data_IF_962391080499
#
_entry.id   IF_962391080499
#
_cell.length_a   1.000
_cell.length_b   1.000
_cell.length_c   1.000
_cell.angle_alpha   90.00
_cell.angle_beta   90.00
_cell.angle_gamma   90.00
#
_symmetry.space_group_name_H-M   'P 1'
#
loop_
_entity.id
_entity.type
_entity.pdbx_description
1 polymer ?
#
# COMPACT_ATOMS: atom_id res chain seq x y z
N UNK A 1 -22.77 9.39 12.52
CA UNK A 1 -21.90 8.20 12.77
C UNK A 1 -20.99 7.27 11.77
N UNK A 2 -22.15 6.67 10.61
CA UNK A 2 -21.64 5.94 9.33
C UNK A 2 -20.80 6.40 8.85
N UNK A 3 -20.03 7.88 8.36
CA UNK A 3 -18.97 9.16 7.67
C UNK A 3 -18.03 8.39 8.56
N UNK A 4 -17.87 8.32 9.66
CA UNK A 4 -16.62 8.18 10.34
C UNK A 4 -16.24 6.81 9.96
N UNK A 5 -16.84 5.86 10.14
CA UNK A 5 -16.71 4.09 9.63
C UNK A 5 -15.96 4.19 8.40
N UNK A 6 -17.23 4.99 6.97
CA UNK A 6 -16.28 5.27 6.05
C UNK A 6 -15.17 6.08 5.46
N UNK A 7 -15.24 7.08 6.88
CA UNK A 7 -13.47 7.48 6.42
C UNK A 7 -12.41 6.35 6.79
N UNK A 8 -12.68 5.66 7.91
CA UNK A 8 -12.02 5.11 8.54
C UNK A 8 -11.75 3.51 7.83
N UNK A 9 -12.32 3.16 6.75
CA UNK A 9 -11.89 1.91 5.81
C UNK A 9 -10.95 2.89 4.86
N UNK A 10 -10.98 3.99 4.53
CA UNK A 10 -9.96 4.75 3.47
C UNK A 10 -8.50 4.52 4.26
N UNK A 11 -8.72 4.34 5.26
CA UNK A 11 -7.17 4.95 6.56
C UNK A 11 -6.72 3.90 6.24
N UNK A 12 -5.23 3.38 5.65
CA UNK A 12 -3.99 2.91 5.84
C UNK A 12 -3.66 2.36 7.00
N UNK A 13 -3.55 1.07 7.37
CA UNK A 13 -2.54 0.06 8.61
C UNK A 13 -1.34 0.83 8.57
N UNK A 14 -1.19 1.31 9.86
CA UNK A 14 -0.15 1.94 10.13
C UNK A 14 0.95 1.29 11.58
N UNK A 15 2.00 1.42 11.82
CA UNK A 15 2.40 0.53 13.02
C UNK A 15 2.60 1.93 14.57
N UNK A 16 2.07 1.49 15.26
CA UNK A 16 2.13 2.01 16.46
C UNK A 16 3.35 1.54 17.19
N UNK A 17 4.93 1.93 17.62
CA UNK A 17 5.25 1.32 18.43
C UNK A 17 5.54 2.00 19.99
N UNK A 18 5.30 1.28 21.40
CA UNK A 18 4.97 1.43 22.37
C UNK A 18 5.84 0.72 23.19
N UNK A 19 6.19 1.42 24.16
CA UNK A 19 7.36 0.90 25.12
C UNK A 19 7.80 -0.68 25.09
N UNK A 20 6.77 -1.45 25.26
CA UNK A 20 6.69 -2.97 25.76
C UNK A 20 6.33 -4.24 23.64
N UNK A 21 5.73 -2.90 23.30
CA UNK A 21 4.91 -4.09 22.12
C UNK A 21 4.53 -3.01 21.36
N UNK A 22 3.98 -3.84 20.02
CA UNK A 22 3.67 -3.18 18.85
C UNK A 22 2.63 -3.71 18.34
N UNK A 23 1.37 -2.41 17.70
CA UNK A 23 0.23 -2.50 17.14
C UNK A 23 -0.15 -1.91 15.93
N UNK A 24 -0.93 -2.56 15.30
CA UNK A 24 -1.58 -2.02 13.85
C UNK A 24 -2.44 -1.04 14.26
N UNK A 25 -2.50 0.21 14.15
CA UNK A 25 -3.66 1.05 14.18
C UNK A 25 -3.73 1.96 12.98
N UNK A 26 -5.00 2.28 12.62
CA UNK A 26 -5.85 3.40 12.19
C UNK A 26 -7.21 3.75 13.28
N UNK A 27 -6.34 5.38 12.55
CA UNK A 27 -7.56 6.41 12.91
C UNK A 27 -8.14 7.31 11.83
N UNK A 28 -9.76 7.36 11.84
CA UNK A 28 -9.97 9.10 11.10
C UNK A 28 -10.99 9.87 12.21
N UNK A 29 -10.39 10.79 12.33
CA UNK A 29 -11.02 11.87 13.17
C UNK A 29 -10.93 12.94 12.44
N UNK A 30 -12.28 13.53 12.95
CA UNK A 30 -13.46 14.44 12.10
C UNK A 30 -13.17 15.93 13.37
N UNK A 31 -14.24 16.86 12.79
CA UNK A 31 -14.60 17.63 14.19
C UNK A 31 -15.45 17.62 14.81
N UNK A 32 -16.36 16.02 14.63
CA UNK A 32 -17.53 15.98 15.00
C UNK A 32 -17.53 14.69 15.80
N UNK A 33 -15.89 14.07 15.81
CA UNK A 33 -15.79 12.91 17.08
C UNK A 33 -14.98 11.53 15.91
N UNK A 34 -14.43 10.87 16.19
CA UNK A 34 -13.44 9.49 15.70
C UNK A 34 -13.71 8.24 15.82
N UNK A 35 -12.98 7.67 14.57
CA UNK A 35 -13.33 6.16 14.55
C UNK A 35 -11.76 5.81 14.62
N UNK A 36 -11.39 4.73 15.38
CA UNK A 36 -10.09 3.96 15.52
C UNK A 36 -10.15 2.25 15.60
N UNK A 37 -9.28 1.93 14.81
CA UNK A 37 -9.28 0.46 14.79
C UNK A 37 -7.73 0.02 15.52
N UNK A 38 -7.32 -0.83 15.96
CA UNK A 38 -6.16 -1.18 16.65
C UNK A 38 -6.47 -2.72 16.78
N UNK A 39 -4.99 -3.18 16.40
CA UNK A 39 -4.74 -4.99 16.59
C UNK A 39 -3.45 -5.29 16.85
N UNK A 40 -3.71 -6.21 17.70
CA UNK A 40 -1.72 -6.81 17.91
C UNK A 40 -1.83 -8.32 17.16
N UNK A 41 -2.40 -8.01 16.49
CA UNK A 41 -2.72 -9.20 14.81
C UNK A 41 -3.29 -10.68 15.76
N UNK A 42 -3.72 -10.52 16.80
CA UNK A 42 -4.25 -11.71 17.38
C UNK A 42 -6.00 -11.22 17.57
N UNK A 43 -6.19 -9.85 17.99
CA UNK A 43 -7.20 -9.61 18.24
C UNK A 43 -7.65 -8.50 17.81
N UNK A 44 -8.73 -7.59 17.32
CA UNK A 44 -8.89 -6.55 16.48
C UNK A 44 -9.74 -5.47 17.80
N UNK A 45 -9.56 -4.33 18.42
CA UNK A 45 -10.28 -3.77 19.14
C UNK A 45 -10.77 -2.25 17.93
N UNK A 46 -11.86 -2.02 18.46
CA UNK A 46 -12.36 -0.85 17.95
C UNK A 46 -13.48 0.07 19.00
N UNK A 47 -12.84 1.72 18.85
CA UNK A 47 -13.71 2.75 19.37
C UNK A 47 -14.29 3.67 17.96
N UNK A 48 -15.20 4.20 18.35
CA UNK A 48 -15.87 5.11 17.71
C UNK A 48 -16.52 6.46 18.55
N UNK A 49 -16.26 7.22 18.75
CA UNK A 49 -17.11 8.16 19.87
C UNK A 49 -17.18 9.59 19.05
N UNK A 50 -18.08 10.22 19.89
CA UNK A 50 -18.89 11.49 19.07
C UNK A 50 -18.38 12.67 20.08
N UNK A 51 -18.18 14.12 19.45
CA UNK A 51 -17.89 15.07 20.43
C UNK A 51 -18.37 15.57 21.50
N UNK A 52 -19.79 14.75 21.99
CA UNK A 52 -20.01 14.70 23.47
C UNK A 52 -19.40 13.86 24.25
N UNK A 53 -19.00 12.66 24.06
CA UNK A 53 -17.82 11.80 25.12
C UNK A 53 -16.51 12.27 24.49
N UNK A 54 -16.30 13.19 23.79
CA UNK A 54 -15.16 13.75 23.53
C UNK A 54 -15.13 14.66 24.44
N UNK A 55 -16.00 15.73 24.82
CA UNK A 55 -16.21 16.88 25.58
C UNK A 55 -16.21 16.55 27.16
N UNK A 56 -16.60 15.15 27.46
CA UNK A 56 -16.95 14.62 29.09
C UNK A 56 -15.27 14.37 29.44
N UNK A 57 -14.62 12.98 28.19
CA UNK A 57 -13.79 12.84 28.34
C UNK A 57 -12.71 13.68 28.97
N UNK A 58 -12.53 14.32 27.84
CA UNK A 58 -11.51 15.48 28.39
C UNK A 58 -11.85 16.39 29.59
N UNK A 59 -12.72 16.98 29.91
CA UNK A 59 -13.15 17.44 30.97
C UNK A 59 -12.42 16.36 32.50
N UNK A 60 -13.07 15.38 32.22
CA UNK A 60 -12.15 14.09 33.30
C UNK A 60 -11.04 13.90 33.51
N UNK A 61 -10.12 14.14 32.10
CA UNK A 61 -8.99 13.71 32.00
C UNK A 61 -7.99 14.92 32.14
N UNK A 62 -8.38 15.75 31.74
CA UNK A 62 -7.84 17.53 31.87
C UNK A 62 -8.29 18.47 32.40
N UNK A 63 -8.55 18.20 33.56
CA UNK A 63 -9.14 19.38 34.71
C UNK A 63 -8.70 20.87 34.51
N UNK A 64 -7.69 21.16 33.86
CA UNK A 64 -6.80 22.79 33.97
C UNK A 64 -7.13 23.59 32.53
N UNK A 65 -7.78 22.10 31.16
CA UNK A 65 -8.11 22.57 30.00
C UNK A 65 -9.34 23.18 29.56
N UNK A 66 -9.67 24.23 28.92
CA UNK A 66 -10.62 24.57 28.52
C UNK A 66 -10.76 24.66 27.31
N UNK A 67 -11.37 23.67 26.31
CA UNK A 67 -11.51 23.74 24.67
C UNK A 67 -12.40 23.00 24.13
N UNK A 68 -12.85 23.93 23.18
CA UNK A 68 -13.96 23.15 22.45
C UNK A 68 -13.65 21.63 21.88
N UNK A 69 -14.72 20.84 21.98
CA UNK A 69 -14.10 18.88 21.86
C UNK A 69 -13.47 18.96 20.26
N UNK A 70 -13.86 20.16 19.30
CA UNK A 70 -13.08 20.33 17.94
C UNK A 70 -12.03 20.24 18.12
N UNK A 71 -11.19 21.40 19.11
CA UNK A 71 -9.91 21.81 19.07
C UNK A 71 -8.74 20.37 19.78
N UNK A 72 -9.71 19.77 20.70
CA UNK A 72 -8.96 18.12 21.08
C UNK A 72 -8.71 17.40 19.96
N UNK A 73 -9.62 17.50 19.32
CA UNK A 73 -10.01 16.21 18.02
C UNK A 73 -8.72 16.60 17.36
N UNK A 74 -8.81 17.77 16.95
CA UNK A 74 -7.45 18.52 15.73
C UNK A 74 -6.07 18.06 16.74
N UNK A 75 -6.39 18.17 18.14
CA UNK A 75 -4.65 17.80 18.56
C UNK A 75 -4.27 16.73 18.79
N UNK A 76 -5.80 15.52 18.78
CA UNK A 76 -5.73 14.26 18.74
C UNK A 76 -5.07 13.55 17.20
N UNK A 77 -5.74 14.74 16.07
CA UNK A 77 -4.78 13.91 14.77
C UNK A 77 -3.32 14.50 14.77
N UNK A 78 -3.15 15.77 15.39
CA UNK A 78 -1.44 16.14 14.88
C UNK A 78 -0.87 15.15 15.56
N UNK A 79 -1.21 14.64 17.17
CA UNK A 79 -0.50 13.22 17.93
C UNK A 79 -0.33 12.25 16.83
N UNK A 80 -1.51 11.96 16.28
CA UNK A 80 -1.34 10.52 15.63
C UNK A 80 -0.89 10.93 14.09
N UNK A 81 -1.54 11.43 13.48
CA UNK A 81 -0.74 11.61 11.94
C UNK A 81 0.80 11.62 11.89
N UNK A 82 1.98 11.81 12.72
CA UNK A 82 2.90 11.69 12.50
C UNK A 82 3.42 10.40 13.10
N UNK A 83 2.80 9.78 13.72
CA UNK A 83 3.00 8.19 13.83
C UNK A 83 2.47 6.99 12.80
N UNK A 84 1.47 7.99 12.23
CA UNK A 84 0.66 6.49 11.40
C UNK A 84 1.50 6.69 10.18
N UNK A 85 2.06 7.50 9.73
CA UNK A 85 2.61 8.16 8.42
C UNK A 85 4.19 7.90 8.45
N UNK A 86 4.89 7.02 9.49
CA UNK A 86 6.20 6.53 9.27
C UNK A 86 6.87 7.49 9.08
N UNK A 87 6.81 9.06 9.90
CA UNK A 87 7.53 9.87 9.94
C UNK A 87 8.46 9.57 11.20
N UNK A 88 10.16 9.58 10.62
CA UNK A 88 11.10 10.15 11.80
C UNK A 88 11.09 11.23 12.78
N UNK A 89 10.10 11.91 13.04
CA UNK A 89 10.28 12.68 13.46
C UNK A 89 9.54 12.23 15.05
N UNK A 90 10.70 12.05 16.22
CA UNK A 90 10.24 11.90 17.82
C UNK A 90 8.74 12.72 17.83
N UNK A 91 7.82 11.92 18.12
CA UNK A 91 6.44 12.63 18.84
C UNK A 91 6.66 13.25 20.08
N UNK A 92 6.10 14.08 20.29
CA UNK A 92 6.11 14.55 21.90
C UNK A 92 5.37 13.62 22.64
N UNK A 93 4.72 12.48 22.25
CA UNK A 93 3.43 11.86 22.83
C UNK A 93 4.18 10.59 22.66
N UNK A 94 3.72 9.91 24.54
CA UNK A 94 4.19 8.42 24.67
C UNK A 94 2.70 8.15 24.92
N UNK A 95 2.78 6.69 24.60
CA UNK A 95 2.13 5.49 24.46
C UNK A 95 1.94 4.58 25.43
N UNK A 96 1.40 4.23 26.23
CA UNK A 96 0.81 2.97 27.02
C UNK A 96 -0.17 2.27 26.82
N UNK A 97 -0.26 0.74 26.45
CA UNK A 97 -1.27 -0.03 26.34
C UNK A 97 -1.63 -0.79 27.83
N UNK A 98 -3.03 -0.48 28.31
CA UNK A 98 -3.87 -1.67 29.06
C UNK A 98 -4.92 -2.55 28.45
N UNK A 99 -4.47 -4.03 28.78
CA UNK A 99 -5.38 -4.79 28.54
C UNK A 99 -6.51 -4.87 29.80
N UNK A 100 -7.40 -4.52 29.84
CA UNK A 100 -8.54 -4.67 31.00
C UNK A 100 -9.85 -5.70 30.52
N UNK A 101 -9.78 -7.13 30.94
CA UNK A 101 -10.48 -7.79 30.55
C UNK A 101 -10.61 -8.09 29.07
N UNK A 102 -11.55 -7.69 28.42
CA UNK A 102 -11.57 -7.83 26.70
C UNK A 102 -11.48 -6.88 26.09
N UNK A 103 -11.72 -5.56 26.88
CA UNK A 103 -10.84 -4.10 25.94
C UNK A 103 -9.67 -3.75 26.16
N UNK A 104 -9.26 -2.70 25.43
CA UNK A 104 -8.00 -2.40 25.13
C UNK A 104 -8.48 -0.91 25.74
N UNK A 105 -7.39 -0.61 26.18
CA UNK A 105 -7.66 0.55 27.00
C UNK A 105 -5.58 1.12 26.40
N UNK A 106 -5.97 2.35 25.16
CA UNK A 106 -4.13 3.08 25.11
C UNK A 106 -4.71 4.35 25.09
N UNK A 107 -3.70 4.40 26.71
CA UNK A 107 -3.84 5.75 26.90
C UNK A 107 -2.38 6.56 25.71
N UNK A 108 -2.66 7.87 25.96
CA UNK A 108 -1.60 8.81 25.20
C UNK A 108 -1.68 10.03 26.17
N UNK A 109 -0.31 10.59 25.96
CA UNK A 109 0.18 11.30 27.39
C UNK A 109 0.96 12.14 26.06
N UNK A 110 0.61 13.74 26.46
CA UNK A 110 1.24 14.86 25.35
C UNK A 110 1.41 16.17 26.09
N UNK A 111 2.14 17.08 25.25
CA UNK A 111 1.79 18.15 26.16
C UNK A 111 1.05 19.28 24.95
N UNK A 112 0.47 20.14 25.07
CA UNK A 112 -0.12 21.15 24.53
C UNK A 112 -0.22 22.21 24.66
N UNK A 113 -0.09 23.33 24.29
CA UNK A 113 1.31 24.66 24.84
C UNK A 113 1.69 24.92 26.19
N UNK A 114 2.59 23.77 26.37
CA UNK A 114 2.96 23.91 27.52
C UNK A 114 2.33 23.36 28.98
N UNK A 115 1.27 22.49 28.47
CA UNK A 115 -0.09 21.85 29.57
C UNK A 115 0.21 20.70 29.41
N UNK A 116 0.14 19.40 30.28
CA UNK A 116 0.04 18.14 30.21
C UNK A 116 -1.65 18.05 29.69
N UNK A 117 -1.45 16.95 28.45
CA UNK A 117 -2.30 17.11 28.03
C UNK A 117 -2.84 15.04 27.80
N UNK A 118 -3.83 14.62 28.55
CA UNK A 118 -3.67 13.19 28.55
C UNK A 118 -5.07 12.77 28.11
N UNK A 119 -5.10 11.73 27.40
CA UNK A 119 -6.24 10.94 26.21
C UNK A 119 -6.35 9.35 26.69
N UNK A 120 -7.35 8.89 26.68
CA UNK A 120 -7.27 7.27 26.87
C UNK A 120 -8.56 6.88 25.77
N UNK A 121 -8.11 6.45 25.25
CA UNK A 121 -8.77 5.56 23.79
C UNK A 121 -9.55 4.16 24.55
N UNK A 122 -10.59 3.82 24.64
CA UNK A 122 -11.10 3.28 25.26
C UNK A 122 -11.94 1.72 23.99
N UNK A 123 -10.90 0.93 23.79
CA UNK A 123 -11.58 0.40 22.71
C UNK A 123 -11.89 -1.16 23.18
N UNK A 124 -13.28 -1.58 22.16
CA UNK A 124 -13.72 -2.55 22.86
C UNK A 124 -13.73 -3.76 21.55
N UNK A 125 -13.90 -4.98 21.88
CA UNK A 125 -13.72 -6.06 20.49
C UNK A 125 -14.43 -5.61 19.39
N UNK A 126 -14.05 -5.52 17.79
CA UNK A 126 -14.35 -5.07 17.07
C UNK A 126 -15.48 -6.47 16.58
N UNK A 127 -16.24 -6.01 16.10
CA UNK A 127 -17.49 -7.27 15.47
C UNK A 127 -16.95 -7.59 14.40
N UNK A 128 -17.51 -8.89 14.02
CA UNK A 128 -17.04 -9.72 13.33
C UNK A 128 -17.04 -8.93 12.12
N UNK A 129 -17.92 -8.20 11.61
CA UNK A 129 -18.24 -7.23 10.33
C UNK A 129 -17.00 -6.50 9.83
N UNK A 130 -16.56 -5.72 10.87
CA UNK A 130 -15.44 -4.67 10.97
C UNK A 130 -13.88 -5.61 10.72
N UNK A 131 -14.25 -6.53 11.67
CA UNK A 131 -13.15 -7.54 11.10
C UNK A 131 -12.78 -7.79 9.74
N UNK A 132 -14.22 -8.14 9.08
CA UNK A 132 -14.68 -8.70 7.67
C UNK A 132 -13.69 -7.37 6.75
N UNK A 133 -14.63 -6.65 6.76
CA UNK A 133 -14.28 -4.85 6.01
C UNK A 133 -12.96 -4.32 6.33
N UNK A 134 -12.47 -4.59 7.25
CA UNK A 134 -11.00 -3.73 7.42
C UNK A 134 -9.54 -4.85 7.44
N UNK A 135 -9.99 -5.94 7.14
CA UNK A 135 -8.59 -6.90 7.11
C UNK A 135 -9.72 -8.17 6.23
N UNK A 136 -9.96 -8.84 6.58
CA UNK A 136 -10.17 -10.22 5.79
C UNK A 136 -10.56 -10.02 4.35
N UNK A 137 -11.28 -8.88 3.79
CA UNK A 137 -11.90 -8.64 2.93
C UNK A 137 -10.53 -7.97 1.78
N UNK A 138 -9.71 -7.27 2.07
CA UNK A 138 -9.09 -6.69 1.60
C UNK A 138 -8.20 -7.37 1.80
N UNK A 139 -7.36 -8.10 2.69
CA UNK A 139 -6.51 -9.19 2.43
C UNK A 139 -6.21 -10.04 1.27
N UNK A 140 -7.74 -10.94 1.49
CA UNK A 140 -8.10 -11.40 0.20
C UNK A 140 -8.19 -11.21 -1.17
N UNK A 141 -8.74 -9.67 -1.28
CA UNK A 141 -8.25 -8.73 -2.75
C UNK A 141 -6.83 -9.02 -3.04
N UNK A 142 -6.03 -8.53 -2.28
CA UNK A 142 -4.83 -8.18 -2.58
C UNK A 142 -4.13 -9.50 -2.59
N UNK A 143 -4.53 -10.41 -2.45
CA UNK A 143 -3.68 -11.68 -2.67
C UNK A 143 -4.14 -12.27 -3.95
N UNK A 144 -5.12 -11.89 -4.23
CA UNK A 144 -6.40 -12.06 -5.57
C UNK A 144 -5.00 -11.28 -7.20
N UNK A 145 -5.70 -10.21 -6.38
CA UNK A 145 -4.23 -8.83 -7.11
C UNK A 145 -3.10 -9.56 -7.38
N UNK A 146 -2.07 -9.84 -6.35
CA UNK A 146 -1.03 -10.03 -6.51
C UNK A 146 -0.38 -11.53 -7.29
N UNK A 147 -1.19 -12.64 -7.18
CA UNK A 147 -1.42 -13.34 -7.68
C UNK A 147 -1.70 -13.39 -9.27
N UNK A 148 -2.61 -12.40 -9.75
CA UNK A 148 -2.87 -12.20 -10.80
C UNK A 148 -1.63 -10.95 -11.93
N UNK A 149 -0.76 -10.29 -11.06
CA UNK A 149 0.19 -9.88 -11.58
C UNK A 149 1.45 -10.80 -11.53
N UNK A 150 1.61 -11.55 -10.51
CA UNK A 150 2.92 -12.78 -10.79
C UNK A 150 2.66 -13.62 -12.21
N UNK A 151 0.88 -13.47 -12.60
CA UNK A 151 0.89 -14.58 -13.63
C UNK A 151 0.63 -13.52 -14.86
N UNK A 152 0.26 -12.32 -14.82
CA UNK A 152 0.96 -11.31 -15.52
C UNK A 152 2.56 -11.51 -16.18
N UNK A 153 3.45 -10.95 -15.20
CA UNK A 153 4.53 -11.05 -15.16
C UNK A 153 5.13 -12.22 -15.98
N UNK A 154 4.80 -13.31 -15.42
CA UNK A 154 5.62 -14.40 -16.28
C UNK A 154 5.09 -14.74 -17.71
N UNK A 155 3.62 -14.19 -17.98
CA UNK A 155 3.42 -13.81 -19.48
C UNK A 155 4.91 -13.24 -20.15
N UNK A 156 5.06 -11.74 -19.62
CA UNK A 156 5.78 -11.29 -20.16
C UNK A 156 6.96 -11.77 -20.11
N UNK A 157 8.05 -12.58 -19.41
CA UNK A 157 9.19 -13.30 -19.35
C UNK A 157 8.72 -14.12 -20.50
N UNK A 158 8.11 -15.00 -20.22
CA UNK A 158 8.36 -15.88 -21.72
C UNK A 158 8.02 -15.07 -23.13
N UNK A 159 7.01 -14.05 -23.27
CA UNK A 159 7.49 -13.00 -24.36
C UNK A 159 8.58 -12.91 -24.38
N UNK A 160 9.18 -12.63 -23.64
CA UNK A 160 10.53 -11.90 -23.59
C UNK A 160 11.62 -12.98 -24.50
N UNK A 161 11.59 -14.11 -23.31
CA UNK A 161 12.28 -15.36 -23.90
C UNK A 161 12.40 -15.82 -25.63
N UNK A 162 10.67 -15.82 -25.83
CA UNK A 162 10.84 -16.14 -27.45
C UNK A 162 11.38 -14.66 -28.10
N UNK A 163 11.15 -13.83 -27.92
CA UNK A 163 12.34 -12.57 -28.85
C UNK A 163 13.48 -12.98 -28.73
N UNK A 164 14.74 -13.25 -27.24
CA UNK A 164 15.83 -13.49 -26.90
C UNK A 164 16.20 -14.53 -28.19
N UNK A 165 15.12 -15.35 -28.31
CA UNK A 165 14.99 -16.65 -29.05
C UNK A 165 15.17 -16.98 -30.72
N UNK A 166 14.40 -15.75 -31.19
CA UNK A 166 14.39 -14.99 -32.40
C UNK A 166 15.29 -14.56 -32.81
N UNK A 167 16.08 -13.65 -31.96
CA UNK A 167 17.64 -13.00 -32.09
C UNK A 167 18.53 -13.88 -32.40
N UNK A 168 18.51 -14.60 -31.52
CA UNK A 168 19.39 -16.20 -31.56
C UNK A 168 19.23 -16.78 -33.13
N UNK A 169 18.01 -17.43 -32.99
CA UNK A 169 17.47 -17.87 -34.85
C UNK A 169 18.20 -17.07 -35.94
N UNK A 170 17.86 -15.83 -35.63
CA UNK A 170 18.30 -14.54 -36.72
C UNK A 170 20.05 -14.74 -36.92
N UNK A 171 20.57 -15.26 -35.96
CA UNK A 171 22.25 -15.13 -35.96
C UNK A 171 22.78 -13.69 -35.05
N UNK A 172 21.82 -13.25 -34.21
CA UNK A 172 22.53 -12.06 -33.58
C UNK A 172 23.59 -12.82 -32.44
N UNK A 173 24.55 -12.33 -32.12
CA UNK A 173 25.50 -12.50 -31.20
C UNK A 173 25.57 -11.25 -30.31
N UNK A 174 25.42 -11.66 -29.18
CA UNK A 174 25.49 -10.94 -27.44
C UNK A 174 26.80 -10.29 -27.54
N UNK A 175 27.02 -8.95 -27.36
CA UNK A 175 28.53 -8.69 -27.51
C UNK A 175 29.23 -8.88 -25.72
N UNK A 176 28.21 -9.37 -24.66
CA UNK A 176 28.44 -8.99 -23.43
C UNK A 176 27.84 -10.66 -23.03
N UNK A 177 28.55 -11.69 -22.92
CA UNK A 177 28.05 -13.29 -22.16
C UNK A 177 27.33 -12.87 -21.39
N UNK A 178 27.81 -11.99 -19.98
CA UNK A 178 27.34 -12.13 -18.59
C UNK A 178 25.90 -11.66 -18.64
N UNK A 179 25.17 -10.96 -19.67
CA UNK A 179 23.94 -10.63 -20.14
C UNK A 179 22.61 -11.45 -20.33
N UNK A 180 23.66 -12.75 -21.05
CA UNK A 180 22.57 -14.13 -21.35
C UNK A 180 21.93 -14.30 -19.86
N UNK A 181 20.19 -14.34 -20.08
CA UNK A 181 19.70 -15.09 -19.01
C UNK A 181 19.20 -16.58 -19.00
N UNK A 182 18.71 -17.15 -18.40
CA UNK A 182 18.46 -18.49 -18.78
C UNK A 182 17.06 -18.71 -18.74
N UNK A 183 16.00 -19.06 -19.64
CA UNK A 183 14.93 -19.00 -19.80
C UNK A 183 14.12 -19.07 -19.00
N UNK A 184 12.98 -18.48 -18.46
CA UNK A 184 12.08 -18.38 -17.45
C UNK A 184 11.52 -19.65 -17.55
N UNK A 185 11.21 -19.94 -16.53
CA UNK A 185 10.31 -21.51 -15.97
C UNK A 185 9.63 -21.36 -14.78
N UNK A 186 8.10 -20.87 -14.91
CA UNK A 186 7.17 -20.57 -13.53
C UNK A 186 7.54 -21.49 -12.56
N UNK A 187 7.56 -22.98 -12.55
CA UNK A 187 7.29 -23.86 -11.63
C UNK A 187 8.68 -24.04 -11.00
N UNK A 188 10.26 -23.68 -11.40
CA UNK A 188 11.03 -23.81 -10.97
C UNK A 188 11.42 -22.24 -10.03
N UNK A 189 11.11 -21.52 -10.71
CA UNK A 189 11.16 -20.29 -9.94
C UNK A 189 10.27 -20.41 -8.41
N UNK A 190 8.96 -20.81 -8.86
CA UNK A 190 8.18 -21.28 -7.22
C UNK A 190 8.74 -21.76 -6.45
N UNK A 191 9.69 -22.85 -6.79
CA UNK A 191 10.17 -23.59 -6.11
C UNK A 191 11.19 -23.55 -5.19
N UNK A 192 12.09 -22.40 -6.42
CA UNK A 192 13.36 -22.12 -5.64
C UNK A 192 12.82 -21.00 -4.99
N UNK A 193 11.64 -20.36 -5.12
CA UNK A 193 11.24 -19.04 -3.86
C UNK A 193 10.75 -19.25 -2.85
N UNK A 194 10.00 -21.00 -2.77
CA UNK A 194 9.61 -20.87 -1.68
C UNK A 194 10.32 -21.84 -0.63
N UNK A 195 12.04 -22.30 -1.53
CA UNK A 195 13.02 -23.04 -0.89
C UNK A 195 14.14 -22.26 -0.29
N UNK A 196 14.44 -21.03 -0.93
CA UNK A 196 15.39 -19.80 -0.73
C UNK A 196 15.04 -18.75 -0.29
N UNK A 197 13.45 -18.94 0.01
CA UNK A 197 12.99 -18.05 1.01
C UNK A 197 12.58 -18.24 2.53
N UNK A 198 12.78 -19.16 2.72
CA UNK A 198 12.69 -20.05 4.19
C UNK A 198 14.04 -18.75 5.32
N UNK A 199 13.14 -17.76 5.82
CA UNK A 199 13.87 -17.06 7.10
C UNK A 199 15.16 -16.91 6.96
N UNK A 200 14.96 -15.83 6.21
CA UNK A 200 16.26 -14.68 6.10
C UNK A 200 15.78 -14.00 7.95
N UNK A 201 16.41 -14.69 8.54
CA UNK A 201 16.08 -13.95 9.94
C UNK A 201 14.86 -14.23 11.15
N UNK A 202 14.87 -15.20 11.82
CA UNK A 202 14.91 -15.50 13.04
C UNK A 202 15.55 -14.55 13.88
N UNK A 203 14.52 -14.46 15.03
CA UNK A 203 14.92 -13.42 15.87
C UNK A 203 14.82 -11.86 15.56
N UNK A 204 14.26 -11.44 14.66
CA UNK A 204 13.57 -10.04 14.47
C UNK A 204 12.39 -9.86 13.36
N UNK A 205 11.55 -10.97 13.50
CA UNK A 205 10.43 -11.58 12.76
C UNK A 205 9.18 -10.33 13.20
N UNK A 206 8.87 -10.11 14.25
CA UNK A 206 8.23 -8.65 14.29
C UNK A 206 8.37 -7.46 13.90
N UNK A 207 8.95 -7.16 12.79
CA UNK A 207 9.64 -5.48 12.34
C UNK A 207 9.72 -5.84 11.22
N UNK A 208 9.71 -7.11 10.82
CA UNK A 208 9.92 -7.25 8.77
C UNK A 208 8.52 -7.60 8.31
N UNK A 209 7.72 -8.36 8.72
CA UNK A 209 6.22 -8.81 7.94
C UNK A 209 5.38 -7.37 7.67
N UNK A 210 5.72 -6.92 9.16
CA UNK A 210 5.04 -5.69 9.69
C UNK A 210 5.20 -4.26 8.81
N UNK A 211 6.40 -4.65 8.15
CA UNK A 211 6.57 -3.25 7.59
C UNK A 211 5.83 -3.51 6.45
N UNK A 212 5.45 -4.14 5.62
CA UNK A 212 4.88 -4.49 4.37
C UNK A 212 3.54 -4.02 4.48
N UNK A 213 2.94 -4.41 5.53
CA UNK A 213 1.59 -3.52 5.15
C UNK A 213 1.32 -2.46 5.35
N UNK A 214 2.73 -1.40 6.29
CA UNK A 214 2.40 -0.14 6.07
C UNK A 214 3.32 0.57 4.88
N UNK A 215 3.84 -0.20 4.16
CA UNK A 215 4.72 0.45 3.13
C UNK A 215 3.98 -0.14 1.72
N UNK A 216 3.17 -0.83 1.54
CA UNK A 216 2.37 -0.86 0.58
C UNK A 216 1.84 0.28 0.17
N UNK A 217 2.00 0.92 -1.19
CA UNK A 217 1.50 2.08 -2.46
C UNK A 217 -0.16 1.98 -2.13
N UNK A 218 -0.77 3.54 -1.51
CA UNK A 218 -2.02 3.64 -1.04
C UNK A 218 -3.00 3.19 -2.37
N UNK A 219 -2.47 3.26 -3.52
CA UNK A 219 -2.77 2.91 -4.39
C UNK A 219 -3.80 1.12 -4.32
N UNK A 220 -3.20 0.24 -3.70
CA UNK A 220 -3.96 -1.35 -4.18
C UNK A 220 -4.95 -1.21 -2.76
N UNK A 221 -4.27 -0.89 -1.48
CA UNK A 221 -5.16 -0.83 -0.44
C UNK A 221 -6.59 -0.04 -1.02
N UNK A 222 -6.61 1.05 -1.06
CA UNK A 222 -7.72 2.01 -1.48
C UNK A 222 -8.72 1.84 -2.94
N UNK A 223 -8.15 1.07 -3.59
CA UNK A 223 -8.92 0.54 -5.16
C UNK A 223 -9.46 -0.77 -5.19
N UNK A 224 -8.96 -1.33 -4.07
CA UNK A 224 -9.90 -2.69 -3.31
C UNK A 224 -11.19 -2.31 -3.00
N UNK A 225 -11.54 -1.39 -1.93
CA UNK A 225 -12.25 -0.99 -1.13
C UNK A 225 -12.98 0.02 -1.97
N UNK A 226 -12.88 0.73 -3.14
CA UNK A 226 -13.94 1.38 -3.84
C UNK A 226 -14.57 0.48 -4.64
N UNK A 227 -14.46 -0.31 -5.06
CA UNK A 227 -14.66 -1.72 -5.98
C UNK A 227 -16.25 -1.73 -5.63
N UNK A 228 -17.34 -1.00 -6.08
CA UNK A 228 -18.24 -1.26 -6.41
C UNK A 228 -19.04 -3.01 -6.91
N UNK A 229 -19.89 -3.65 -6.38
CA UNK A 229 -19.83 -4.97 -7.32
C UNK A 229 -20.35 -4.97 -8.97
N UNK A 230 -21.24 -3.90 -9.19
CA UNK A 230 -21.34 -3.99 -10.49
C UNK A 230 -20.86 -2.90 -11.48
N UNK A 231 -19.60 -3.29 -11.30
CA UNK A 231 -18.55 -2.22 -12.89
C UNK A 231 -17.99 -3.71 -12.67
N UNK A 232 -18.18 -4.76 -12.68
CA UNK A 232 -17.54 -5.89 -13.06
C UNK A 232 -17.36 -6.24 -14.66
N UNK A 233 -18.43 -5.50 -15.27
CA UNK A 233 -18.14 -5.83 -16.79
C UNK A 233 -18.18 -4.74 -17.75
N UNK A 234 -17.88 -3.55 -17.33
CA UNK A 234 -17.55 -2.65 -18.01
C UNK A 234 -15.75 -2.29 -18.22
N UNK A 235 -15.08 -3.09 -17.39
CA UNK A 235 -13.26 -2.49 -17.35
C UNK A 235 -12.72 -3.29 -18.70
N UNK A 236 -13.62 -3.70 -19.09
CA UNK A 236 -12.89 -4.57 -20.65
C UNK A 236 -11.88 -3.81 -21.66
N UNK A 237 -12.43 -2.36 -21.44
CA UNK A 237 -12.14 -1.35 -23.01
C UNK A 237 -10.41 -0.57 -22.49
N UNK A 238 -10.29 -0.43 -21.02
CA UNK A 238 -8.84 0.44 -20.88
C UNK A 238 -7.84 -0.13 -21.15
N UNK A 239 -7.82 -1.76 -20.63
CA UNK A 239 -6.49 -2.62 -20.62
C UNK A 239 -5.87 -2.63 -22.17
N UNK A 240 -6.42 -2.28 -23.75
CA UNK A 240 -5.94 -1.85 -24.93
C UNK A 240 -5.04 -0.99 -24.92
N UNK A 241 -5.40 0.00 -24.46
CA UNK A 241 -4.39 1.55 -24.88
C UNK A 241 -3.51 1.34 -24.11
N UNK A 242 -2.74 1.01 -23.26
CA UNK A 242 -1.22 1.00 -22.35
C UNK A 242 -0.35 -0.07 -23.07
N UNK A 243 -0.62 -1.20 -24.07
CA UNK A 243 -0.17 -2.36 -24.72
C UNK A 243 0.58 -1.34 -26.11
N UNK A 244 -0.52 -0.59 -26.61
CA UNK A 244 -0.14 0.37 -28.10
C UNK A 244 1.25 1.30 -27.89
N UNK A 245 1.57 1.62 -27.06
CA UNK A 245 2.79 2.13 -27.02
C UNK A 245 3.98 1.77 -26.80
N UNK A 246 4.34 0.67 -26.98
CA UNK A 246 5.50 -0.12 -27.02
C UNK A 246 6.33 -0.47 -28.12
N UNK A 247 5.71 -0.49 -28.98
CA UNK A 247 6.15 -0.67 -30.61
C UNK A 247 6.75 0.42 -31.39
N UNK A 248 7.86 0.07 -31.52
CA UNK A 248 8.51 0.92 -32.55
C UNK A 248 8.07 0.57 -34.20
N UNK A 249 7.73 1.75 -34.85
CA UNK A 249 7.35 1.87 -36.18
C UNK A 249 8.97 1.70 -36.73
N UNK A 250 8.57 0.59 -37.34
CA UNK A 250 9.63 -0.09 -38.10
C UNK A 250 9.86 0.63 -39.92
N UNK A 251 10.09 2.28 -39.80
CA UNK A 251 9.97 2.93 -41.18
C UNK A 251 11.27 2.15 -42.22
N UNK A 252 11.31 0.96 -43.03
CA UNK A 252 11.72 0.45 -43.87
C UNK A 252 11.86 1.50 -45.17
N UNK A 253 13.33 2.22 -45.27
CA UNK A 253 13.41 2.85 -46.41
C UNK A 253 14.18 1.49 -47.63
N UNK A 254 13.87 1.75 -48.34
CA UNK A 254 14.02 0.85 -50.07
C UNK A 254 15.97 1.96 -50.52
N UNK A 255 16.44 0.94 -50.63
CA UNK A 255 17.93 1.83 -51.09
C UNK A 255 17.95 1.15 -52.95
N UNK A 256 17.60 2.14 -53.47
CA UNK A 256 17.78 1.99 -54.61
C UNK A 256 19.16 2.84 -55.88
N UNK A 257 20.22 2.20 -55.96
CA UNK A 257 20.57 2.69 -56.93
C UNK A 257 20.59 2.44 -58.55
N UNK A 258 20.99 3.31 -59.42
CA UNK A 258 20.68 2.75 -60.73
C UNK A 258 22.43 3.64 -60.97
N UNK A 259 23.12 2.29 -61.27
CA UNK A 259 24.58 2.61 -62.45
C UNK A 259 23.58 2.80 -63.45
N UNK A 260 24.35 4.19 -64.57
CA UNK A 260 24.23 3.81 -66.11
C UNK A 260 24.42 5.67 -65.92
N UNK A 261 26.10 5.42 -66.40
CA UNK A 261 26.52 6.30 -67.35
C UNK A 261 26.18 6.59 -68.55
N UNK A 262 25.78 7.60 -69.34
CA UNK A 262 26.30 8.02 -70.64
C UNK A 262 26.09 9.20 -70.81
N UNK A 263 27.06 9.82 -71.50
CA UNK A 263 27.42 11.55 -71.89
C UNK A 263 26.82 11.83 -73.40
N UNK A 264 25.80 12.84 -73.46
CA UNK A 264 25.83 13.33 -74.75
C UNK A 264 26.53 13.29 -75.79
N UNK A 265 26.10 14.03 -77.01
CA UNK A 265 26.49 14.75 -77.75
C UNK A 265 25.97 14.48 -79.44
N UNK A 266 25.20 15.06 -80.46
CA UNK A 266 24.71 16.89 -80.42
C UNK A 266 24.05 16.93 -80.97
N UNK A 267 23.05 18.21 -81.60
CA UNK A 267 23.96 18.66 -82.88
C UNK A 267 24.09 20.07 -82.98
N UNK A 268 24.52 20.46 -84.41
CA UNK A 268 25.04 21.87 -84.63
C UNK A 268 23.96 23.16 -84.68
N UNK A 269 24.01 24.69 -84.32
CA UNK A 269 23.94 25.46 -85.44
C UNK A 269 25.38 26.79 -84.97
#
# INVERSE_FOLDING_TARGET
MEKLEQGLLMQPWAWLQLDENSLLAKVYITKQGYALLVSDLQQVWHEQVDARVVSQRAKELNKRLTAPPAAFLCHLDDLLRPLLKDTACPSKATFVCDHVAEALILRVRSELSGLPFYWNFHCTLASPSVVSQHLIRPLMGMSLALQCQVRELATVLHMKDLEIQDYQESGAVLSRDRLKTEPFEENSFLEQFMVETPDSGGSSSHLRGSSWVSKQPESVYGSHQTRDPRETEASGHWRSSALKQCLPTRDRKPTSEPAGRTSTVPPSA
#
